data_IF_722925935312
#
_entry.id   IF_722925935312
#
_cell.length_a   1.000
_cell.length_b   1.000
_cell.length_c   1.000
_cell.angle_alpha   90.00
_cell.angle_beta   90.00
_cell.angle_gamma   90.00
#
_symmetry.space_group_name_H-M   'P 1'
#
loop_
_entity.id
_entity.type
_entity.pdbx_description
1 polymer ?
#
# COMPACT_ATOMS: atom_id res chain seq x y z
N UNK A 1 1.75 10.28 -33.75
CA UNK A 1 1.71 9.53 -32.97
C UNK A 1 0.87 9.98 -31.56
N UNK A 2 -0.45 9.69 -31.58
CA UNK A 2 -1.30 9.93 -30.28
C UNK A 2 -0.54 9.21 -29.08
N UNK A 3 -0.24 10.20 -28.22
CA UNK A 3 0.64 9.60 -26.99
C UNK A 3 -0.80 9.43 -25.84
N UNK A 4 -0.56 7.96 -25.60
CA UNK A 4 -1.97 7.61 -24.61
C UNK A 4 -1.36 7.96 -23.20
N UNK A 5 -1.69 9.20 -22.83
CA UNK A 5 -1.36 9.48 -21.40
C UNK A 5 -1.53 8.29 -20.53
N UNK A 6 -0.52 7.67 -19.29
CA UNK A 6 -1.12 6.31 -18.50
C UNK A 6 -1.90 7.35 -17.21
N UNK A 7 -2.96 6.54 -17.16
CA UNK A 7 -4.22 7.89 -16.36
C UNK A 7 -3.56 7.81 -15.07
N UNK A 8 -2.52 7.03 -14.91
CA UNK A 8 -2.16 6.58 -13.28
C UNK A 8 -0.97 8.39 -12.71
N UNK A 9 -0.72 8.44 -14.09
CA UNK A 9 0.64 9.43 -13.86
C UNK A 9 0.50 10.52 -12.64
N UNK A 10 -0.72 11.25 -13.19
CA UNK A 10 -1.12 12.27 -12.07
C UNK A 10 -2.42 11.72 -11.02
N UNK A 11 -2.24 10.71 -10.77
CA UNK A 11 -3.50 9.79 -10.20
C UNK A 11 -2.38 9.89 -8.86
N UNK A 12 -2.85 10.39 -7.54
CA UNK A 12 -2.02 10.22 -6.47
C UNK A 12 -3.32 9.41 -5.27
N UNK A 13 -2.63 7.93 -5.30
CA UNK A 13 -3.13 7.54 -4.15
C UNK A 13 -3.06 7.69 -2.83
N UNK A 14 -3.69 7.27 -1.79
CA UNK A 14 -3.70 7.43 -0.33
C UNK A 14 -2.65 6.35 0.02
N UNK A 15 -2.16 6.67 1.65
CA UNK A 15 -0.74 5.79 2.11
C UNK A 15 -1.47 4.24 2.19
N UNK A 16 -0.55 3.69 1.92
CA UNK A 16 -0.53 1.78 1.87
C UNK A 16 -1.34 1.39 0.53
N UNK A 17 -1.41 2.64 -0.83
CA UNK A 17 -2.04 2.22 -1.76
C UNK A 17 -1.32 2.91 -3.10
N UNK A 18 -1.47 2.10 -4.54
CA UNK A 18 -1.10 2.11 -5.11
C UNK A 18 -1.81 2.39 -6.32
N UNK A 19 -1.84 3.09 -7.28
CA UNK A 19 -2.58 3.25 -9.15
C UNK A 19 -2.12 2.27 -9.59
N UNK A 20 -3.32 1.27 -9.87
CA UNK A 20 -3.73 0.56 -11.14
C UNK A 20 -4.38 1.18 -12.39
N UNK A 21 -4.05 0.32 -13.04
CA UNK A 21 -5.08 0.93 -14.75
C UNK A 21 -6.20 -0.19 -14.48
N UNK A 22 -7.49 0.16 -14.50
CA UNK A 22 -8.42 -0.48 -14.51
C UNK A 22 -8.65 -1.20 -16.09
N UNK A 23 -9.69 -2.27 -16.07
CA UNK A 23 -9.97 -2.35 -17.65
C UNK A 23 -10.88 -1.57 -18.51
N UNK A 24 -10.80 -0.64 -18.23
CA UNK A 24 -11.70 0.27 -19.08
C UNK A 24 -10.42 1.67 -19.19
N UNK A 25 -9.05 1.34 -19.11
CA UNK A 25 -8.58 2.59 -18.68
C UNK A 25 -8.46 3.51 -17.91
N UNK A 26 -9.09 3.46 -16.75
CA UNK A 26 -9.25 4.65 -15.41
C UNK A 26 -8.52 4.41 -14.87
N UNK A 27 -8.39 4.75 -14.00
CA UNK A 27 -7.11 5.24 -12.83
C UNK A 27 -7.76 4.26 -11.55
N UNK A 28 -7.42 3.58 -10.62
CA UNK A 28 -7.85 3.17 -9.19
C UNK A 28 -6.93 3.08 -8.01
N UNK A 29 -7.38 3.11 -7.02
CA UNK A 29 -6.38 3.02 -5.80
C UNK A 29 -6.56 1.77 -5.07
N UNK A 30 -5.49 0.70 -5.58
CA UNK A 30 -5.57 -0.53 -5.05
C UNK A 30 -4.54 -0.46 -3.57
N UNK A 31 -4.61 -1.51 -2.48
CA UNK A 31 -3.22 -1.64 -1.56
C UNK A 31 -2.46 -2.12 -2.41
N UNK A 32 -0.99 -1.82 -1.87
CA UNK A 32 0.24 -1.57 -2.21
C UNK A 32 0.15 -3.29 -2.27
N UNK A 33 0.58 -3.74 -3.69
CA UNK A 33 1.03 -5.46 -3.99
C UNK A 33 2.29 -5.92 -2.96
N UNK A 34 3.30 -5.29 -3.14
CA UNK A 34 4.52 -5.85 -2.84
C UNK A 34 5.05 -4.33 -2.02
N UNK A 35 5.54 -4.43 -1.26
CA UNK A 35 6.56 -3.79 -0.38
C UNK A 35 7.95 -3.88 -1.10
N UNK A 36 8.79 -2.98 -1.06
CA UNK A 36 10.13 -3.03 -1.53
C UNK A 36 11.16 -4.02 -0.18
N UNK A 37 11.93 -4.83 -0.82
CA UNK A 37 12.78 -5.90 -0.36
C UNK A 37 13.88 -4.54 0.25
N UNK A 38 13.81 -4.91 1.82
CA UNK A 38 15.03 -4.26 2.26
C UNK A 38 15.89 -5.41 2.88
N UNK A 39 17.38 -4.35 3.43
CA UNK A 39 18.54 -5.01 3.57
C UNK A 39 18.65 -5.78 4.80
N UNK A 40 17.48 -5.45 5.87
CA UNK A 40 17.56 -5.84 6.77
C UNK A 40 17.99 -4.93 8.41
N UNK A 41 18.25 -3.41 7.73
CA UNK A 41 18.64 -2.40 8.60
C UNK A 41 17.93 -2.33 9.63
N UNK A 42 17.84 -2.67 10.96
CA UNK A 42 17.06 -2.45 12.28
C UNK A 42 16.28 -0.85 12.25
N UNK A 43 16.89 0.05 11.39
CA UNK A 43 16.18 1.68 11.31
C UNK A 43 15.26 2.02 10.18
N UNK A 44 15.09 0.85 9.60
CA UNK A 44 13.86 0.43 8.54
C UNK A 44 12.81 0.39 9.11
N UNK A 45 12.66 -0.35 10.26
CA UNK A 45 11.35 -0.60 11.05
C UNK A 45 10.75 0.53 11.71
N UNK A 46 9.30 0.40 11.70
CA UNK A 46 8.70 1.51 12.58
C UNK A 46 7.89 0.83 13.47
N UNK A 47 7.47 1.73 14.48
CA UNK A 47 6.64 1.40 15.57
C UNK A 47 5.04 2.18 15.65
N UNK A 48 4.24 1.66 15.15
CA UNK A 48 2.65 2.22 15.10
C UNK A 48 2.29 2.15 16.88
N UNK A 49 1.00 3.04 16.70
CA UNK A 49 0.21 4.00 17.56
C UNK A 49 -0.27 2.56 18.57
N UNK A 50 -0.45 1.43 17.93
CA UNK A 50 -0.93 0.55 19.06
C UNK A 50 0.11 -0.62 19.62
N UNK A 51 1.65 0.01 19.40
CA UNK A 51 2.90 -0.58 19.99
C UNK A 51 3.24 -1.61 19.41
N UNK A 52 2.67 -2.06 17.67
CA UNK A 52 3.63 -3.10 17.10
C UNK A 52 4.32 -2.56 16.02
N UNK A 53 5.71 -3.10 15.85
CA UNK A 53 6.66 -3.09 15.05
C UNK A 53 6.24 -3.68 13.50
N UNK A 54 6.47 -2.61 12.36
CA UNK A 54 6.62 -3.17 11.43
C UNK A 54 7.91 -3.10 10.90
N UNK A 55 8.21 -4.16 9.89
CA UNK A 55 9.68 -4.14 8.76
C UNK A 55 9.46 -2.84 8.35
N UNK A 56 9.06 -2.08 7.68
CA UNK A 56 8.65 -0.52 6.74
C UNK A 56 7.73 0.14 7.09
N UNK A 57 7.64 1.63 6.97
CA UNK A 57 6.81 2.06 6.80
C UNK A 57 6.02 1.94 5.60
N UNK A 58 5.88 1.40 4.55
CA UNK A 58 5.04 0.30 3.62
C UNK A 58 4.55 -0.34 4.09
N UNK A 59 5.19 -1.34 4.74
CA UNK A 59 4.69 -2.77 5.09
C UNK A 59 3.12 -2.44 6.39
N UNK A 60 3.52 -1.09 7.14
CA UNK A 60 2.82 -0.87 7.93
C UNK A 60 1.10 -0.33 7.39
N UNK A 61 1.28 0.64 6.38
CA UNK A 61 0.10 1.53 5.96
C UNK A 61 -0.39 0.45 4.74
N UNK A 62 0.76 -1.28 4.19
CA UNK A 62 0.08 -1.88 3.30
C UNK A 62 -0.99 -3.00 3.98
N UNK A 63 -0.18 -3.40 5.60
CA UNK A 63 -1.13 -3.92 6.40
C UNK A 63 -2.64 -3.25 7.00
N UNK A 64 -2.45 -2.00 6.89
CA UNK A 64 -4.01 -1.60 7.44
C UNK A 64 -5.22 -1.11 5.98
N UNK A 65 -4.49 -0.73 4.83
CA UNK A 65 -4.73 -0.58 4.29
C UNK A 65 -5.52 -2.19 3.35
N UNK A 66 -5.25 -3.88 3.73
CA UNK A 66 -5.33 -4.64 3.58
C UNK A 66 -6.71 -5.32 4.55
N UNK A 67 -6.13 -4.56 5.85
CA UNK A 67 -7.03 -4.90 6.70
C UNK A 67 -8.78 -4.10 6.70
N UNK A 68 -8.26 -2.83 6.25
CA UNK A 68 -9.49 -2.09 6.28
C UNK A 68 -10.35 -2.67 5.23
N UNK A 69 -9.97 -3.64 3.77
CA UNK A 69 -10.46 -3.78 3.49
C UNK A 69 -10.89 -5.57 3.65
N UNK A 70 -10.73 -5.76 4.73
CA UNK A 70 -10.86 -7.03 5.12
C UNK A 70 -10.17 -8.29 4.20
N UNK A 71 -9.34 -8.05 3.28
CA UNK A 71 -8.27 -8.74 3.23
C UNK A 71 -8.22 -10.05 3.47
N UNK A 72 -7.58 -11.35 2.64
CA UNK A 72 -7.20 -12.69 3.66
C UNK A 72 -5.85 -12.20 3.90
N UNK A 73 -4.65 -11.28 3.51
CA UNK A 73 -3.88 -10.58 3.99
C UNK A 73 -3.47 -9.77 5.06
N UNK A 74 -4.06 -9.38 5.65
CA UNK A 74 -4.54 -8.93 6.71
C UNK A 74 -4.14 -9.85 7.83
N UNK A 75 -2.67 -9.29 8.80
CA UNK A 75 -2.78 -10.40 9.62
C UNK A 75 -3.59 -10.05 10.82
N UNK A 76 -3.85 -9.04 11.09
CA UNK A 76 -4.51 -8.20 12.48
C UNK A 76 -5.64 -7.53 11.78
N UNK A 77 -7.08 -8.25 12.18
CA UNK A 77 -8.18 -7.26 12.03
C UNK A 77 -8.08 -5.80 13.00
N UNK A 78 -7.49 -5.34 13.93
CA UNK A 78 -6.91 -4.76 14.70
C UNK A 78 -6.13 -3.43 13.86
N UNK A 79 -5.49 -3.93 12.86
CA UNK A 79 -4.34 -3.09 12.20
C UNK A 79 -5.39 -2.25 10.91
N UNK A 80 -6.94 -2.37 11.31
CA UNK A 80 -7.84 -1.35 10.35
C UNK A 80 -7.73 -0.60 10.68
N UNK A 81 -7.28 0.07 12.10
CA UNK A 81 -7.41 1.60 12.45
C UNK A 81 -6.19 2.24 12.29
#
# INVERSE_FOLDING_TARGET
>A
AVVVKNPCEDHVCGWGKECVVGKKGEPHCECISKCPELDGDPMDKVCANNNETFVSLCDLYRERCLCKKGSKQCAKKSHAK
#
